data_IF_712636990517
#
_entry.id   IF_712636990517
#
_cell.length_a   1.000
_cell.length_b   1.000
_cell.length_c   1.000
_cell.angle_alpha   90.00
_cell.angle_beta   90.00
_cell.angle_gamma   90.00
#
_symmetry.space_group_name_H-M   'P 1'
#
loop_
_entity.id
_entity.type
_entity.pdbx_description
1 polymer ?
#
# COMPACT_ATOMS: atom_id res chain seq x y z
N UNK A 1 -19.04 9.52 -8.67
CA UNK A 1 -19.82 9.38 -7.01
C UNK A 1 -20.26 7.59 -6.53
N UNK A 2 -20.33 6.81 -7.85
CA UNK A 2 -21.09 5.57 -7.95
C UNK A 2 -20.03 5.10 -7.22
N UNK A 3 -18.83 4.97 -7.96
CA UNK A 3 -17.51 4.04 -8.13
C UNK A 3 -16.78 4.06 -6.19
N UNK A 4 -17.50 4.80 -4.99
CA UNK A 4 -17.03 4.68 -3.74
C UNK A 4 -17.69 4.29 -2.42
N UNK A 5 -19.46 4.77 -3.49
CA UNK A 5 -20.42 3.90 -2.20
C UNK A 5 -20.73 2.47 -2.39
N UNK A 6 -20.28 1.89 -3.23
CA UNK A 6 -20.42 0.16 -3.07
C UNK A 6 -19.25 -0.41 -2.61
N UNK A 7 -17.95 0.32 -2.60
CA UNK A 7 -17.27 -0.02 -1.49
C UNK A 7 -17.34 0.36 -0.34
N UNK A 8 -17.89 1.37 -0.19
CA UNK A 8 -18.10 1.50 1.44
C UNK A 8 -19.54 0.84 1.52
N UNK A 9 -20.23 0.70 1.53
CA UNK A 9 -21.33 -0.47 1.79
C UNK A 9 -20.61 -1.47 2.59
N UNK A 10 -19.74 -2.05 1.44
CA UNK A 10 -19.17 -3.57 2.41
C UNK A 10 -18.05 -3.53 3.02
N UNK A 11 -17.14 -2.13 3.12
CA UNK A 11 -16.74 -2.25 4.40
C UNK A 11 -16.99 -1.87 5.81
N UNK A 12 -18.19 -1.34 5.18
CA UNK A 12 -18.87 -0.72 7.17
C UNK A 12 -19.24 -2.36 7.52
N UNK A 13 -19.51 -3.20 6.80
CA UNK A 13 -20.20 -4.80 7.00
C UNK A 13 -19.32 -5.46 7.58
N UNK A 14 -18.03 -5.26 7.06
CA UNK A 14 -16.41 -5.82 8.07
C UNK A 14 -16.51 -6.03 9.24
N UNK A 15 -17.11 -4.95 9.84
CA UNK A 15 -17.15 -5.01 11.55
C UNK A 15 -17.89 -6.13 12.51
N UNK A 16 -18.27 -6.89 11.30
CA UNK A 16 -19.27 -8.07 11.76
C UNK A 16 -18.96 -9.39 11.02
N UNK A 17 -17.56 -10.03 11.11
CA UNK A 17 -17.91 -11.54 11.96
C UNK A 17 -15.67 -11.45 12.26
N UNK A 18 -15.44 -11.11 13.08
CA UNK A 18 -14.61 -12.23 13.66
C UNK A 18 -15.33 -12.74 14.49
N UNK A 19 -15.18 -14.24 13.89
CA UNK A 19 -15.26 -15.28 14.63
C UNK A 19 -15.23 -16.34 13.56
N UNK A 20 -14.27 -17.61 13.51
CA UNK A 20 -14.03 -18.76 12.90
C UNK A 20 -14.48 -18.92 11.45
N UNK A 21 -13.25 -19.43 10.63
CA UNK A 21 -13.24 -19.85 9.97
C UNK A 21 -11.61 -20.72 10.00
N UNK A 22 -11.11 -21.40 10.58
CA UNK A 22 -10.16 -22.36 11.16
C UNK A 22 -10.67 -23.71 9.52
N UNK A 23 -9.69 -23.39 8.04
CA UNK A 23 -9.36 -24.42 7.31
C UNK A 23 -8.28 -24.04 6.28
N UNK A 24 -7.18 -23.96 6.83
CA UNK A 24 -5.97 -24.42 5.70
C UNK A 24 -6.28 -25.20 4.74
N UNK A 25 -6.47 -25.22 3.21
CA UNK A 25 -6.13 -26.29 2.34
C UNK A 25 -4.93 -26.38 2.22
N UNK A 26 -4.64 -27.76 2.24
CA UNK A 26 -3.18 -28.32 2.03
C UNK A 26 -2.54 -28.10 1.05
N UNK A 27 -1.89 -28.46 0.55
CA UNK A 27 -0.73 -28.21 -0.59
C UNK A 27 -1.10 -28.04 -1.84
N UNK A 28 -1.22 -27.64 -2.53
CA UNK A 28 -1.22 -27.24 -3.79
C UNK A 28 -0.12 -26.65 -4.44
N UNK A 29 0.46 -27.07 -5.54
CA UNK A 29 1.55 -26.76 -6.49
C UNK A 29 0.78 -25.30 -6.84
N UNK A 30 1.41 -24.36 -6.88
CA UNK A 30 1.09 -22.77 -7.60
C UNK A 30 1.76 -22.71 -8.82
N UNK A 31 0.69 -23.61 -10.02
CA UNK A 31 0.83 -23.06 -11.51
C UNK A 31 0.27 -21.35 -11.56
N UNK A 32 1.23 -20.91 -11.47
CA UNK A 32 1.06 -19.22 -12.10
C UNK A 32 0.78 -19.02 -13.34
N UNK A 33 -0.48 -19.42 -13.75
CA UNK A 33 -1.30 -19.16 -14.77
C UNK A 33 -1.53 -17.37 -15.05
N UNK A 34 -0.79 -16.96 -15.60
CA UNK A 34 -0.32 -15.43 -15.87
C UNK A 34 -1.34 -14.64 -16.39
N UNK A 35 -2.77 -15.48 -16.78
CA UNK A 35 -4.39 -14.82 -17.62
C UNK A 35 -5.08 -14.67 -16.44
N UNK A 36 -4.99 -14.65 -15.18
CA UNK A 36 -6.12 -14.75 -14.32
C UNK A 36 -6.27 -12.98 -13.54
N UNK A 37 -7.45 -12.61 -13.64
CA UNK A 37 -7.87 -11.24 -12.97
C UNK A 37 -9.25 -11.48 -12.13
N UNK A 38 -8.66 -10.74 -11.28
CA UNK A 38 -9.86 -10.10 -10.28
C UNK A 38 -11.05 -9.70 -11.00
N UNK A 39 -12.24 -10.51 -10.45
CA UNK A 39 -13.57 -9.70 -10.92
C UNK A 39 -13.61 -8.76 -9.87
N UNK A 40 -13.60 -7.59 -10.03
CA UNK A 40 -14.01 -6.05 -9.05
C UNK A 40 -15.58 -6.33 -8.67
N UNK A 41 -16.99 -7.49 -9.38
CA UNK A 41 -18.18 -7.08 -8.63
C UNK A 41 -18.11 -8.53 -7.44
N UNK A 42 -17.48 -9.64 -8.01
CA UNK A 42 -17.34 -10.46 -6.62
C UNK A 42 -16.25 -11.27 -6.10
N UNK A 43 -14.94 -10.32 -6.50
CA UNK A 43 -14.03 -10.71 -5.80
C UNK A 43 -13.23 -12.00 -6.05
N UNK A 44 -13.95 -12.52 -7.19
CA UNK A 44 -12.89 -13.86 -7.31
C UNK A 44 -12.28 -13.81 -8.61
N UNK A 45 -10.87 -14.83 -8.71
CA UNK A 45 -10.06 -14.79 -9.63
C UNK A 45 -10.59 -15.67 -10.90
N UNK A 46 -10.24 -15.25 -12.26
CA UNK A 46 -10.81 -15.76 -13.25
C UNK A 46 -9.99 -15.99 -14.09
N UNK A 47 -9.75 -17.42 -14.47
CA UNK A 47 -8.48 -17.51 -16.30
C UNK A 47 -8.65 -17.04 -17.05
N UNK A 48 -9.94 -17.13 -17.51
CA UNK A 48 -10.21 -16.33 -19.08
C UNK A 48 -10.91 -14.61 -18.44
N UNK A 49 -10.42 -13.69 -18.03
CA UNK A 49 -11.56 -12.49 -17.16
C UNK A 49 -12.28 -11.46 -18.70
N UNK A 50 -11.88 -11.47 -19.63
CA UNK A 50 -12.08 -11.11 -20.89
C UNK A 50 -13.85 -11.69 -21.19
N UNK A 51 -14.20 -13.29 -21.68
CA UNK A 51 -14.79 -14.32 -21.46
C UNK A 51 -15.68 -14.20 -20.35
N UNK A 52 -14.99 -14.24 -19.26
CA UNK A 52 -16.29 -14.57 -17.95
C UNK A 52 -16.83 -13.07 -17.89
N UNK A 53 -16.11 -11.65 -18.12
CA UNK A 53 -17.04 -10.79 -17.97
C UNK A 53 -17.98 -10.41 -19.07
N UNK A 54 -17.93 -10.77 -20.59
CA UNK A 54 -18.56 -10.98 -21.73
C UNK A 54 -19.98 -11.78 -21.37
N UNK A 55 -19.68 -13.32 -20.55
CA UNK A 55 -20.91 -14.06 -20.45
C UNK A 55 -21.78 -14.40 -19.17
N UNK A 56 -21.29 -13.45 -17.85
CA UNK A 56 -21.59 -13.58 -16.86
C UNK A 56 -22.04 -12.18 -16.73
N UNK A 57 -21.73 -11.11 -17.13
CA UNK A 57 -22.07 -9.70 -16.71
C UNK A 57 -22.62 -8.66 -18.17
N UNK A 58 -22.80 -9.83 -19.09
CA UNK A 58 -23.55 -8.85 -20.14
C UNK A 58 -24.38 -7.17 -19.85
N UNK A 59 -25.27 -7.32 -18.60
CA UNK A 59 -25.91 -6.31 -18.48
C UNK A 59 -25.26 -5.06 -17.61
N UNK A 60 -24.59 -5.36 -16.79
CA UNK A 60 -23.55 -4.20 -16.44
C UNK A 60 -23.23 -3.20 -17.20
N UNK A 61 -23.85 -1.90 -16.98
CA UNK A 61 -23.67 -0.76 -17.80
C UNK A 61 -21.92 -0.72 -18.38
N UNK A 62 -20.72 -1.12 -17.34
CA UNK A 62 -19.59 -1.01 -17.79
C UNK A 62 -19.17 -2.12 -18.96
N UNK A 63 -19.58 -3.04 -19.15
CA UNK A 63 -19.59 -4.45 -19.83
C UNK A 63 -20.87 -4.08 -21.08
N UNK A 64 -22.02 -3.53 -21.11
CA UNK A 64 -22.51 -3.09 -22.45
C UNK A 64 -21.38 -1.96 -23.15
N UNK A 65 -20.81 -0.95 -22.24
CA UNK A 65 -19.99 -0.47 -23.01
C UNK A 65 -18.77 -1.04 -23.78
N UNK A 66 -18.43 -2.31 -23.05
CA UNK A 66 -17.32 -2.82 -23.61
C UNK A 66 -17.39 -3.60 -25.21
N UNK A 67 -18.92 -4.09 -24.80
CA UNK A 67 -19.67 -4.86 -25.93
C UNK A 67 -19.82 -4.18 -27.17
N UNK A 68 -20.09 -2.56 -26.56
CA UNK A 68 -20.66 -1.40 -27.82
C UNK A 68 -19.67 -1.29 -29.05
N UNK A 69 -18.19 -1.92 -28.72
CA UNK A 69 -17.09 -1.50 -29.25
C UNK A 69 -16.91 -3.18 -30.34
N UNK A 70 -16.28 -2.69 -31.08
CA UNK A 70 -15.96 -4.11 -32.15
C UNK A 70 -15.11 -4.83 -31.65
N UNK A 71 -15.51 -5.91 -31.97
CA UNK A 71 -14.31 -7.28 -31.47
C UNK A 71 -12.50 -6.51 -31.87
N UNK A 72 -11.98 -7.35 -30.85
CA UNK A 72 -10.03 -6.78 -31.52
C UNK A 72 -9.98 -5.40 -31.60
N UNK A 73 -11.10 -4.47 -31.42
CA UNK A 73 -10.40 -2.86 -31.41
C UNK A 73 -9.70 -2.45 -30.41
N UNK A 74 -8.75 -1.38 -30.46
CA UNK A 74 -7.60 -0.69 -29.05
C UNK A 74 -8.61 -1.05 -27.91
N UNK A 75 -9.83 0.10 -28.50
CA UNK A 75 -10.77 0.65 -27.32
C UNK A 75 -11.47 0.06 -26.53
N UNK A 76 -11.87 -1.68 -26.99
CA UNK A 76 -12.55 -2.99 -26.63
C UNK A 76 -10.96 -3.13 -25.53
N UNK A 77 -10.50 -3.80 -26.13
CA UNK A 77 -8.79 -3.76 -25.10
C UNK A 77 -8.57 -3.42 -24.04
N UNK A 78 -8.71 -1.97 -24.45
CA UNK A 78 -8.13 -1.02 -23.17
C UNK A 78 -9.37 -0.88 -21.75
N UNK A 79 -10.58 -1.04 -22.34
CA UNK A 79 -11.76 -0.88 -21.41
C UNK A 79 -11.48 -2.01 -20.53
N UNK A 80 -11.55 -3.73 -21.14
CA UNK A 80 -11.39 -4.41 -20.33
C UNK A 80 -10.04 -4.61 -19.65
N UNK A 81 -8.78 -4.45 -20.01
CA UNK A 81 -7.69 -3.97 -18.81
C UNK A 81 -7.66 -2.96 -18.10
N UNK A 82 -9.01 -1.38 -18.47
CA UNK A 82 -8.82 -0.46 -17.11
C UNK A 82 -10.37 -1.76 -16.09
N UNK A 83 -10.56 -2.48 -16.30
CA UNK A 83 -11.46 -3.06 -15.40
C UNK A 83 -11.03 -4.00 -14.62
N UNK A 84 -9.85 -5.02 -15.03
CA UNK A 84 -8.83 -6.04 -14.53
C UNK A 84 -8.05 -5.06 -13.77
N UNK A 85 -7.82 -4.01 -13.78
CA UNK A 85 -6.73 -2.85 -13.04
C UNK A 85 -7.72 -2.58 -11.92
N UNK A 86 -8.75 -1.92 -12.06
CA UNK A 86 -9.76 -1.26 -11.14
C UNK A 86 -10.00 -3.09 -9.89
N UNK A 87 -10.29 -3.83 -10.63
CA UNK A 87 -10.56 -5.42 -10.04
C UNK A 87 -9.11 -5.73 -8.82
N UNK A 88 -7.62 -5.59 -9.87
CA UNK A 88 -6.57 -6.15 -8.99
C UNK A 88 -6.28 -4.94 -8.14
N UNK A 89 -6.96 -4.19 -8.20
CA UNK A 89 -6.33 -2.77 -7.30
C UNK A 89 -6.46 -3.30 -5.76
N UNK A 90 -8.07 -4.33 -5.24
CA UNK A 90 -8.07 -4.28 -4.15
C UNK A 90 -7.50 -4.80 -3.37
N UNK A 91 -7.17 -6.18 -4.04
CA UNK A 91 -5.73 -7.15 -3.73
C UNK A 91 -4.57 -6.02 -3.44
N UNK A 92 -4.17 -5.74 -4.65
CA UNK A 92 -2.32 -5.52 -4.86
C UNK A 92 -2.49 -3.99 -3.41
N UNK A 93 -3.03 -3.59 -3.02
CA UNK A 93 -3.08 -2.29 -2.05
C UNK A 93 -3.03 -3.41 -0.58
N UNK A 94 -3.40 -4.60 -0.71
CA UNK A 94 -3.23 -5.21 0.69
C UNK A 94 -1.26 -5.91 0.49
N UNK A 95 -1.59 -6.88 -0.63
CA UNK A 95 -0.35 -7.17 -0.90
C UNK A 95 -0.46 -7.24 -2.70
N UNK A 96 0.68 -6.24 -3.03
CA UNK A 96 0.66 -6.71 -4.53
C UNK A 96 0.89 -7.64 -5.34
N UNK A 97 0.04 -8.34 -5.78
CA UNK A 97 0.13 -10.07 -6.07
C UNK A 97 0.18 -9.59 -7.86
N UNK A 98 -0.45 -9.09 -8.34
CA UNK A 98 -0.72 -8.93 -9.68
C UNK A 98 -0.16 -7.47 -10.27
N UNK A 99 0.74 -7.00 -10.62
CA UNK A 99 1.48 -5.70 -10.54
C UNK A 99 1.37 -5.88 -12.60
N UNK A 100 1.36 -4.78 -13.26
CA UNK A 100 1.70 -4.95 -14.52
C UNK A 100 2.36 -4.87 -15.44
N UNK A 101 3.93 -5.04 -14.42
CA UNK A 101 4.95 -5.45 -15.07
C UNK A 101 5.28 -6.67 -14.23
N UNK A 102 5.79 -7.69 -13.55
CA UNK A 102 6.61 -8.14 -12.84
C UNK A 102 8.11 -7.86 -13.55
N UNK A 103 9.19 -7.60 -12.51
CA UNK A 103 10.37 -7.45 -12.24
C UNK A 103 10.65 -9.01 -11.66
N UNK A 104 11.65 -9.96 -12.37
CA UNK A 104 12.10 -10.89 -12.08
C UNK A 104 13.16 -10.93 -11.00
N UNK A 105 13.31 -9.97 -10.58
CA UNK A 105 13.58 -9.43 -9.11
C UNK A 105 12.99 -9.56 -7.80
N UNK A 106 12.93 -10.46 -7.02
CA UNK A 106 12.59 -10.32 -6.08
C UNK A 106 13.18 -9.16 -4.75
N UNK A 107 12.22 -8.50 -4.25
CA UNK A 107 11.14 -8.57 -3.24
C UNK A 107 9.48 -7.87 -4.18
N UNK A 108 8.73 -8.20 -3.29
CA UNK A 108 6.86 -7.99 -3.85
C UNK A 108 6.93 -6.54 -2.93
N UNK A 109 8.24 -5.60 -2.70
CA UNK A 109 7.65 -4.39 -1.49
C UNK A 109 7.90 -3.05 -2.74
N UNK A 110 8.33 -3.13 -4.05
CA UNK A 110 8.24 -1.80 -4.95
C UNK A 110 7.93 -1.07 -6.02
N UNK A 111 5.90 -2.05 -5.27
CA UNK A 111 4.79 -1.71 -6.54
C UNK A 111 3.93 -0.76 -5.65
N UNK A 112 3.42 0.19 -6.83
CA UNK A 112 3.05 1.63 -6.40
C UNK A 112 1.80 1.50 -6.97
N UNK A 113 0.42 2.01 -6.84
CA UNK A 113 -0.21 2.22 -8.08
C UNK A 113 -0.71 3.75 -8.69
N UNK A 114 -0.88 3.31 -9.52
CA UNK A 114 -1.46 5.05 -10.36
C UNK A 114 -2.55 5.11 -10.13
N UNK A 115 -2.87 6.36 -9.79
CA UNK A 115 -3.77 6.92 -9.43
C UNK A 115 -4.97 7.13 -10.36
N UNK A 116 -4.70 7.17 -11.73
CA UNK A 116 -6.09 7.41 -12.98
C UNK A 116 -6.19 6.10 -13.52
N UNK A 117 -4.94 4.72 -13.49
CA UNK A 117 -5.79 3.87 -14.10
C UNK A 117 -5.26 2.28 -13.04
N UNK A 118 -5.44 2.74 -11.71
CA UNK A 118 -5.15 1.47 -10.96
C UNK A 118 -3.94 0.52 -10.71
N UNK A 119 -3.52 0.55 -12.05
CA UNK A 119 -2.84 -0.59 -12.21
C UNK A 119 -1.32 0.06 -11.06
N UNK A 120 -0.67 -1.59 -10.70
CA UNK A 120 0.23 -1.27 -10.05
C UNK A 120 1.86 -1.61 -10.74
N UNK A 121 2.81 -0.66 -10.67
CA UNK A 121 3.89 -0.07 -11.75
C UNK A 121 5.07 -0.76 -10.46
N UNK A 122 6.34 -0.83 -11.04
CA UNK A 122 7.30 -0.87 -9.66
C UNK A 122 7.86 0.87 -9.29
N UNK A 123 8.36 1.28 -8.74
CA UNK A 123 8.65 2.46 -8.05
C UNK A 123 9.64 3.19 -9.20
N UNK A 124 10.60 2.59 -9.66
CA UNK A 124 11.10 3.12 -10.65
C UNK A 124 10.56 3.30 -11.62
N UNK A 125 9.50 2.81 -12.34
CA UNK A 125 8.62 3.16 -13.29
C UNK A 125 7.58 3.71 -13.32
N UNK A 126 7.34 4.11 -12.27
CA UNK A 126 6.03 4.56 -12.04
C UNK A 126 6.03 6.02 -12.39
N UNK A 127 6.87 7.09 -12.42
CA UNK A 127 7.00 8.34 -13.26
C UNK A 127 7.17 8.32 -14.51
N UNK A 128 7.66 7.10 -15.10
CA UNK A 128 7.38 6.73 -17.04
C UNK A 128 5.96 6.66 -17.31
N UNK A 129 5.62 5.47 -16.34
CA UNK A 129 3.71 5.78 -17.10
C UNK A 129 3.46 6.49 -16.46
N UNK A 130 3.73 7.67 -15.71
CA UNK A 130 2.52 8.86 -15.54
C UNK A 130 2.67 9.78 -16.47
N UNK A 131 3.67 9.88 -16.75
CA UNK A 131 4.37 10.82 -18.11
C UNK A 131 3.01 10.55 -19.33
N UNK A 132 2.38 9.22 -19.78
CA UNK A 132 2.08 8.42 -20.90
C UNK A 132 0.44 8.38 -20.27
N UNK A 133 0.31 7.94 -18.89
CA UNK A 133 -1.12 7.88 -18.21
C UNK A 133 -1.72 9.13 -18.30
N UNK A 134 -1.25 10.42 -17.71
CA UNK A 134 -1.66 11.38 -17.08
C UNK A 134 -0.32 12.36 -17.47
N UNK A 135 -0.19 12.96 -19.28
CA UNK A 135 0.53 14.01 -19.38
C UNK A 135 0.36 15.37 -18.83
N UNK A 136 -0.43 15.73 -17.88
CA UNK A 136 -0.71 17.22 -17.51
C UNK A 136 -0.65 17.02 -16.02
N UNK A 137 0.04 15.75 -15.53
CA UNK A 137 0.28 15.90 -13.89
C UNK A 137 1.37 16.25 -13.75
N UNK A 138 1.63 16.72 -12.77
CA UNK A 138 2.78 17.49 -11.63
C UNK A 138 3.74 16.05 -11.47
N UNK A 139 5.21 15.99 -11.97
CA UNK A 139 6.05 15.13 -11.27
C UNK A 139 6.05 14.76 -10.31
N UNK A 140 6.30 16.05 -9.04
CA UNK A 140 6.86 16.22 -8.18
C UNK A 140 5.91 14.90 -7.37
N UNK A 141 7.16 14.44 -6.51
CA UNK A 141 6.78 13.55 -5.69
C UNK A 141 5.95 12.02 -5.89
N UNK A 142 5.43 12.19 -7.35
CA UNK A 142 4.99 10.76 -8.12
C UNK A 142 4.64 9.78 -6.77
N UNK A 143 5.63 9.17 -6.02
CA UNK A 143 5.65 8.15 -5.28
C UNK A 143 5.03 8.19 -3.89
N UNK A 144 5.12 9.55 -3.41
CA UNK A 144 4.53 9.89 -2.21
C UNK A 144 3.45 10.03 -2.12
N UNK A 145 2.21 10.46 -3.39
CA UNK A 145 1.51 10.81 -3.64
C UNK A 145 0.51 9.24 -4.12
N UNK A 146 1.37 8.18 -5.17
CA UNK A 146 0.58 7.43 -4.82
C UNK A 146 0.82 6.04 -3.55
N UNK A 147 1.77 6.44 -3.00
CA UNK A 147 1.74 5.99 -1.83
C UNK A 147 0.76 6.18 -0.74
N UNK A 148 0.33 7.18 -0.94
CA UNK A 148 -0.95 7.71 0.04
C UNK A 148 -2.20 7.77 -0.14
N UNK A 149 -2.60 7.78 -1.53
CA UNK A 149 -3.57 7.07 -2.45
C UNK A 149 -3.72 5.59 -1.67
N UNK A 150 -3.15 4.80 -1.58
CA UNK A 150 -3.31 3.50 -1.35
C UNK A 150 -3.88 3.31 0.56
N UNK A 151 -3.82 4.53 1.21
CA UNK A 151 -4.08 4.76 1.97
C UNK A 151 -5.13 5.34 2.42
N UNK A 152 -5.70 6.03 1.21
CA UNK A 152 -7.29 6.85 0.91
C UNK A 152 -8.47 6.43 1.74
N UNK A 153 -8.40 5.70 1.94
CA UNK A 153 -9.86 4.87 2.37
C UNK A 153 -9.75 4.87 4.23
N UNK A 154 -8.43 4.86 4.37
CA UNK A 154 -8.11 4.56 5.80
C UNK A 154 -9.17 5.90 7.02
N UNK A 155 -9.73 5.10 7.84
CA UNK A 155 -10.25 6.18 8.81
C UNK A 155 -9.55 6.97 9.90
N UNK A 156 -8.44 8.08 9.26
CA UNK A 156 -7.66 8.47 9.96
C UNK A 156 -7.50 9.79 9.82
N UNK A 157 -7.47 10.86 10.88
CA UNK A 157 -7.01 12.23 11.24
C UNK A 157 -6.87 12.87 9.77
N UNK A 158 -7.86 14.09 9.19
CA UNK A 158 -7.64 14.80 8.03
C UNK A 158 -6.32 15.63 8.10
N UNK A 159 -5.97 16.28 9.72
CA UNK A 159 -4.64 16.91 9.37
C UNK A 159 -3.37 16.62 9.02
N UNK A 160 -3.60 15.37 9.55
CA UNK A 160 -2.40 14.36 9.73
C UNK A 160 -2.43 13.89 7.89
N UNK A 161 -3.27 13.34 7.92
CA UNK A 161 -2.77 13.25 5.93
C UNK A 161 -2.87 14.31 5.09
N UNK A 162 -3.35 15.39 5.76
CA UNK A 162 -3.05 16.27 4.55
C UNK A 162 -1.89 17.19 5.07
N UNK A 163 -1.16 17.05 6.24
CA UNK A 163 -0.23 18.06 6.43
C UNK A 163 1.12 16.87 6.45
N UNK A 164 1.24 15.78 7.10
CA UNK A 164 2.06 15.16 7.76
C UNK A 164 2.74 14.13 6.41
N UNK A 165 1.30 13.23 6.06
CA UNK A 165 1.94 12.09 4.89
C UNK A 165 2.59 12.38 3.58
N UNK A 166 2.34 13.77 2.94
CA UNK A 166 2.92 14.30 2.17
C UNK A 166 4.09 14.73 2.21
N UNK A 167 4.85 14.54 3.43
CA UNK A 167 6.27 14.92 4.19
C UNK A 167 6.86 13.93 4.50
N UNK A 168 6.19 13.17 4.08
CA UNK A 168 7.15 10.90 4.62
C UNK A 168 7.62 10.83 3.74
N UNK A 169 8.87 10.11 3.84
CA UNK A 169 9.35 9.73 2.95
C UNK A 169 8.75 8.74 2.05
N UNK A 170 8.50 7.95 0.90
CA UNK A 170 7.60 7.07 0.49
C UNK A 170 8.45 5.64 0.50
N UNK A 171 8.49 5.15 1.75
CA UNK A 171 9.15 3.93 1.85
C UNK A 171 8.42 3.15 2.57
N UNK A 172 8.57 1.53 2.95
CA UNK A 172 7.78 0.38 3.30
C UNK A 172 7.95 1.14 5.25
N UNK A 173 9.16 2.14 5.03
CA UNK A 173 8.91 2.92 7.67
C UNK A 173 7.36 3.33 7.02
N UNK A 174 7.82 4.24 6.29
CA UNK A 174 6.22 4.84 6.31
C UNK A 174 4.89 4.71 6.09
N UNK A 175 5.14 3.49 5.21
CA UNK A 175 4.32 2.94 4.82
C UNK A 175 2.85 2.01 5.98
N UNK A 176 4.23 1.79 6.95
CA UNK A 176 4.09 0.93 8.08
C UNK A 176 3.34 1.90 8.94
N UNK A 177 3.94 3.21 9.34
CA UNK A 177 3.47 4.13 9.85
C UNK A 177 1.91 4.75 10.22
N UNK A 178 1.52 4.58 8.22
CA UNK A 178 0.46 5.06 8.26
C UNK A 178 -1.00 4.08 8.34
N UNK A 179 -0.12 3.26 8.05
CA UNK A 179 -1.05 1.65 8.25
C UNK A 179 -1.69 1.37 9.66
N UNK A 180 -0.86 1.70 10.50
CA UNK A 180 -0.99 1.65 11.89
C UNK A 180 -1.53 2.28 12.48
N UNK A 181 -2.86 1.42 13.10
CA UNK A 181 -3.82 2.44 13.79
C UNK A 181 -3.25 3.55 15.32
N UNK A 182 -2.39 2.66 16.20
CA UNK A 182 -2.26 3.56 17.15
C UNK A 182 -1.42 4.55 16.44
N UNK A 183 0.13 3.99 15.66
CA UNK A 183 1.29 4.98 15.38
C UNK A 183 0.25 6.20 14.45
N UNK A 184 -1.02 6.58 13.94
CA UNK A 184 -1.46 7.11 13.34
C UNK A 184 -2.50 8.18 14.60
N UNK A 185 -3.30 7.18 15.70
CA UNK A 185 -3.72 8.20 16.53
C UNK A 185 -2.86 9.10 17.64
N UNK A 186 -1.16 8.38 17.54
CA UNK A 186 -0.08 9.14 18.47
C UNK A 186 0.15 10.02 17.62
N UNK A 187 0.14 10.17 16.10
CA UNK A 187 0.87 11.38 15.12
C UNK A 187 -0.03 12.73 15.53
N UNK A 188 -1.58 12.28 15.33
CA UNK A 188 -3.12 13.14 15.56
C UNK A 188 -2.86 14.08 16.66
N UNK A 189 -2.88 12.85 18.01
CA UNK A 189 -2.83 13.58 19.14
C UNK A 189 -1.66 14.92 19.64
N UNK A 190 -0.27 14.50 18.55
CA UNK A 190 0.57 15.10 18.82
C UNK A 190 1.05 16.78 17.66
N UNK A 191 0.28 16.43 16.77
CA UNK A 191 -0.72 17.66 16.13
C UNK A 191 -0.75 18.58 17.04
N UNK A 192 -2.21 17.94 17.68
CA UNK A 192 -3.27 18.80 18.46
C UNK A 192 -2.61 19.32 19.53
N UNK A 193 -1.56 18.81 20.13
CA UNK A 193 -0.49 19.34 20.94
C UNK A 193 0.41 20.42 20.72
N UNK A 194 0.74 20.26 19.29
CA UNK A 194 2.09 21.36 19.02
C UNK A 194 1.45 21.21 17.78
N UNK A 195 0.99 22.71 17.81
CA UNK A 195 0.40 23.75 16.25
C UNK A 195 1.05 23.80 15.08
N UNK A 196 2.21 24.73 15.48
CA UNK A 196 3.30 24.78 14.90
C UNK A 196 3.60 24.23 13.25
N UNK A 197 3.79 24.88 12.77
CA UNK A 197 4.47 24.04 11.08
C UNK A 197 5.66 23.20 11.38
N UNK A 198 6.88 23.72 12.14
CA UNK A 198 7.96 22.66 12.20
C UNK A 198 7.57 21.62 13.14
N UNK A 199 6.46 20.74 13.79
CA UNK A 199 6.21 20.13 14.40
C UNK A 199 5.38 18.83 13.34
N UNK A 200 4.89 19.07 12.03
CA UNK A 200 4.91 18.29 11.14
C UNK A 200 5.77 17.22 10.99
N UNK A 201 7.17 18.35 10.53
CA UNK A 201 8.57 17.33 10.66
C UNK A 201 8.66 16.84 11.67
N UNK A 202 8.73 16.87 12.96
CA UNK A 202 8.38 16.19 14.28
C UNK A 202 8.21 15.26 14.36
N UNK A 203 6.57 15.43 14.42
CA UNK A 203 5.55 14.17 13.35
C UNK A 203 5.96 13.10 12.51
N UNK A 204 6.27 13.36 11.86
CA UNK A 204 6.78 12.14 10.69
C UNK A 204 7.99 11.50 11.13
N UNK A 205 9.03 12.44 11.88
CA UNK A 205 9.84 11.48 12.85
C UNK A 205 9.41 10.39 13.57
N UNK A 206 9.08 11.10 14.67
CA UNK A 206 8.01 9.89 15.83
C UNK A 206 7.75 8.72 15.45
N UNK A 207 6.57 9.49 14.39
CA UNK A 207 5.62 8.26 13.63
C UNK A 207 6.81 7.09 12.66
N UNK A 208 7.78 7.72 12.02
CA UNK A 208 8.88 6.54 11.55
C UNK A 208 9.26 5.60 12.46
N UNK A 209 9.92 6.24 13.41
CA UNK A 209 10.81 5.32 14.81
C UNK A 209 9.98 4.65 15.38
N UNK A 210 8.34 4.71 15.92
CA UNK A 210 7.37 4.11 15.60
C UNK A 210 7.38 2.91 15.23
N UNK A 211 7.17 3.34 13.90
CA UNK A 211 7.36 2.27 12.76
C UNK A 211 8.35 1.42 12.68
N UNK A 212 9.71 2.24 12.62
CA UNK A 212 10.76 1.30 12.72
C UNK A 212 11.03 0.14 13.92
N UNK A 213 10.30 0.76 15.18
CA UNK A 213 10.53 -0.01 15.94
C UNK A 213 9.25 -1.79 15.63
N UNK A 214 8.24 -1.56 15.49
CA UNK A 214 7.51 -2.22 15.20
C UNK A 214 7.80 -3.18 13.71
N UNK A 215 8.45 -2.91 13.10
CA UNK A 215 9.30 -3.57 11.87
C UNK A 215 10.06 -4.51 12.67
N UNK A 216 11.31 -4.32 13.71
CA UNK A 216 12.02 -5.03 14.09
C UNK A 216 11.33 -6.20 14.67
N UNK A 217 10.42 -5.42 15.75
CA UNK A 217 9.45 -6.58 16.58
C UNK A 217 8.63 -7.83 15.38
N UNK A 218 8.26 -7.38 14.62
CA UNK A 218 7.68 -8.62 13.34
C UNK A 218 8.57 -9.39 13.00
N UNK A 219 10.36 -8.59 13.01
CA UNK A 219 11.34 -9.59 12.88
C UNK A 219 11.37 -10.61 13.79
N UNK A 220 11.36 -10.24 15.14
CA UNK A 220 11.57 -11.26 16.40
C UNK A 220 10.53 -11.84 16.26
N UNK A 221 9.33 -11.34 16.08
CA UNK A 221 8.05 -12.44 16.28
C UNK A 221 6.99 -11.90 15.35
N UNK A 222 6.88 -12.96 13.82
CA UNK A 222 5.95 -12.70 13.17
C UNK A 222 4.62 -12.67 12.91
N UNK A 223 4.25 -13.16 14.42
CA UNK A 223 2.59 -12.98 14.60
C UNK A 223 1.89 -11.54 15.46
N UNK A 224 2.71 -10.77 15.29
CA UNK A 224 2.44 -9.53 15.46
C UNK A 224 2.25 -8.52 14.81
N UNK A 225 1.09 -7.63 14.53
CA UNK A 225 0.34 -7.64 13.25
C UNK A 225 0.05 -5.93 13.57
N UNK A 226 0.21 -5.34 14.86
CA UNK A 226 0.21 -3.99 14.84
C UNK A 226 0.81 -3.42 16.00
N UNK A 227 1.19 -2.22 16.39
CA UNK A 227 1.67 -1.85 17.97
C UNK A 227 1.20 -1.77 19.33
N UNK A 228 -0.21 -1.84 19.05
CA UNK A 228 -1.03 -2.37 19.78
C UNK A 228 -0.96 -3.67 20.56
N UNK A 229 -1.06 -4.89 19.34
CA UNK A 229 -0.69 -6.59 19.68
C UNK A 229 0.74 -6.40 20.72
N UNK A 230 1.66 -5.30 20.03
CA UNK A 230 3.11 -5.57 20.39
C UNK A 230 3.08 -4.76 22.28
N UNK A 231 2.24 -4.35 21.76
CA UNK A 231 2.40 -3.54 23.94
C UNK A 231 1.66 -4.28 24.48
N UNK A 232 1.22 -5.35 24.16
CA UNK A 232 0.39 -6.41 25.06
C UNK A 232 1.65 -6.91 26.29
N UNK A 233 1.70 -7.19 27.78
CA UNK A 233 2.60 -7.89 28.87
C UNK A 233 3.98 -8.44 28.32
N UNK A 234 2.95 -9.91 27.65
CA UNK A 234 3.67 -11.23 27.26
C UNK A 234 4.62 -10.63 26.44
N UNK A 235 4.75 -9.57 25.00
CA UNK A 235 5.95 -9.40 24.87
C UNK A 235 6.69 -8.35 25.12
N UNK A 236 6.76 -7.67 26.81
CA UNK A 236 7.33 -6.81 27.02
C UNK A 236 8.82 -6.82 26.89
N UNK A 237 9.44 -8.54 26.99
CA UNK A 237 10.82 -8.65 27.02
C UNK A 237 11.37 -8.21 25.30
N UNK A 238 10.58 -8.48 24.67
CA UNK A 238 10.26 -8.69 22.88
C UNK A 238 10.71 -7.31 22.42
N UNK A 239 10.05 -6.32 23.41
CA UNK A 239 9.98 -4.46 22.78
C UNK A 239 11.50 -4.07 24.00
N UNK A 240 11.80 -4.84 24.50
CA UNK A 240 12.87 -4.51 25.55
C UNK A 240 14.14 -4.49 24.68
N UNK A 241 14.28 -5.96 23.88
CA UNK A 241 15.04 -6.25 23.27
C UNK A 241 15.34 -5.81 21.86
N UNK A 242 14.03 -5.46 21.18
CA UNK A 242 13.47 -4.89 19.69
C UNK A 242 14.34 -3.30 19.83
N UNK A 243 14.44 -2.54 20.83
CA UNK A 243 14.69 -1.15 21.32
C UNK A 243 16.01 -1.23 21.81
N UNK A 244 16.75 -1.94 22.57
CA UNK A 244 17.71 -2.72 22.64
C UNK A 244 19.07 -2.19 21.08
N UNK A 245 18.11 -3.10 20.12
CA UNK A 245 18.52 -3.28 18.69
C UNK A 245 18.63 -1.94 17.74
N UNK A 246 17.62 -1.29 17.57
CA UNK A 246 17.58 -0.57 16.94
C UNK A 246 18.33 0.73 17.73
N UNK A 247 18.48 0.57 19.04
CA UNK A 247 19.42 1.74 19.16
C UNK A 247 20.77 1.60 18.98
N UNK A 248 21.83 0.18 18.98
CA UNK A 248 22.61 0.11 18.31
C UNK A 248 22.62 0.22 17.06
N UNK A 249 22.10 0.25 16.24
CA UNK A 249 21.94 0.43 14.80
C UNK A 249 21.80 2.09 14.76
N UNK A 250 21.28 2.91 15.57
CA UNK A 250 21.44 4.55 15.32
C UNK A 250 23.10 4.78 15.51
N UNK A 251 23.57 4.52 16.64
CA UNK A 251 24.62 4.60 17.45
C UNK A 251 25.64 4.32 16.30
N UNK A 252 25.77 3.17 15.68
CA UNK A 252 26.83 2.71 14.63
C UNK A 252 26.50 3.45 13.27
N UNK A 253 25.36 3.80 12.69
CA UNK A 253 25.34 5.01 11.93
C UNK A 253 25.63 6.01 11.69
N UNK A 254 25.30 6.86 12.89
CA UNK A 254 25.99 8.17 13.57
C UNK A 254 27.96 7.96 13.67
N UNK A 255 28.25 6.86 13.79
CA UNK A 255 29.56 6.70 14.20
C UNK A 255 30.53 6.87 12.82
N UNK A 256 29.24 5.80 11.71
CA UNK A 256 30.10 5.85 10.34
C UNK A 256 29.78 7.28 9.60
N UNK A 257 28.81 8.20 9.93
CA UNK A 257 28.46 9.27 9.45
C UNK A 257 29.50 10.40 9.55
N UNK A 258 29.75 10.05 11.34
CA UNK A 258 31.39 10.89 11.57
C UNK A 258 32.39 10.50 10.61
N UNK A 259 32.55 9.29 10.72
CA UNK A 259 33.75 8.88 9.89
C UNK A 259 34.06 9.33 8.75
N UNK A 260 32.67 8.93 7.48
CA UNK A 260 32.87 9.71 6.14
C UNK A 260 32.77 10.93 6.12
N UNK A 261 32.53 11.91 7.46
CA UNK A 261 32.46 13.11 7.09
C UNK A 261 34.41 14.32 6.97
N UNK A 262 34.78 12.97 8.14
CA UNK A 262 35.88 13.41 8.11
C UNK A 262 36.78 13.23 7.13
N UNK A 263 36.62 12.34 6.22
CA UNK A 263 37.10 11.98 4.80
C UNK A 263 36.79 13.20 4.20
N UNK A 264 35.35 13.67 3.68
CA UNK A 264 35.20 15.04 2.88
C UNK A 264 35.60 16.24 2.94
N UNK A 265 36.53 16.34 4.23
CA UNK A 265 37.39 17.70 4.45
C UNK A 265 38.89 17.08 4.27
N UNK A 266 39.60 16.26 3.89
CA UNK A 266 41.01 16.23 3.39
C UNK A 266 41.08 16.51 1.94
N UNK A 267 40.33 16.91 1.47
CA UNK A 267 40.48 17.34 -0.44
C UNK A 267 40.09 18.92 -0.70
#
# INVERSE_FOLDING_TARGET
MLIIHKANLFCNSLKCSLLGFDKLPKDERVEKNQNQGLLFFYEVDVLNFARHLLRNHCTEPEVQNIISHPTKSCVRKNLITNLRKRGNYIRNVIKCVKPMKKSNVYPHIDYLPCEKCLGFYSRKQLWKHKKTCQPLSDTANTQVQSQNFMLRNLNIDKKLKDEVFPKMRPDKISLEAKRDTLICAFGAQYLRIHREKHFVNVTSRKMRELAKLLLELKTLKPSLKNLMDCLKPQNYDLIVTATKKSIKLQLYNRSLWCSNICHEHQH
#
